data_IF_308201684463
#
_entry.id   IF_308201684463
#
_cell.length_a   1.000
_cell.length_b   1.000
_cell.length_c   1.000
_cell.angle_alpha   90.00
_cell.angle_beta   90.00
_cell.angle_gamma   90.00
#
_symmetry.space_group_name_H-M   'P 1'
#
loop_
_entity.id
_entity.type
_entity.pdbx_description
1 polymer ?
#
# COMPACT_ATOMS: atom_id res chain seq x y z
N UNK A 1 -4.06 -55.09 87.57
CA UNK A 1 -4.97 -53.72 87.42
C UNK A 1 -3.94 -52.85 86.66
N UNK A 2 -5.01 -52.06 85.83
CA UNK A 2 -5.02 -51.09 84.10
C UNK A 2 -4.33 -52.07 82.90
N UNK A 3 -5.18 -52.32 82.12
CA UNK A 3 -5.55 -51.68 81.11
C UNK A 3 -5.10 -51.20 80.28
N UNK A 4 -5.18 -51.61 78.80
CA UNK A 4 -5.75 -51.26 77.68
C UNK A 4 -4.91 -50.49 77.16
N UNK A 5 -4.56 -49.99 75.62
CA UNK A 5 -5.37 -50.00 74.43
C UNK A 5 -4.60 -49.99 73.63
N UNK A 6 -4.74 -51.22 72.09
CA UNK A 6 -4.47 -50.84 70.78
C UNK A 6 -5.24 -49.68 70.31
N UNK A 7 -4.51 -49.49 69.15
CA UNK A 7 -4.84 -48.02 68.18
C UNK A 7 -4.15 -48.34 67.01
N UNK A 8 -4.90 -48.26 66.11
CA UNK A 8 -4.84 -48.55 64.85
C UNK A 8 -5.17 -47.13 64.08
N UNK A 9 -4.91 -46.86 63.07
CA UNK A 9 -5.18 -46.02 62.24
C UNK A 9 -4.53 -44.32 62.54
N UNK A 10 -3.75 -43.63 61.30
CA UNK A 10 -4.37 -43.21 59.96
C UNK A 10 -2.87 -42.73 58.95
N UNK A 11 -2.80 -43.52 57.95
CA UNK A 11 -1.31 -43.05 56.92
C UNK A 11 -2.47 -41.41 56.29
N UNK A 12 -1.92 -40.73 56.67
CA UNK A 12 -2.35 -39.39 56.03
C UNK A 12 -1.85 -39.18 54.58
N UNK A 13 -2.86 -39.38 53.62
CA UNK A 13 -2.22 -39.29 51.94
C UNK A 13 -2.79 -37.84 51.92
N UNK A 14 -1.60 -37.30 52.12
CA UNK A 14 -1.65 -35.93 51.62
C UNK A 14 -1.72 -35.64 50.17
N UNK A 15 -3.18 -35.66 49.96
CA UNK A 15 -3.53 -35.05 48.33
C UNK A 15 -2.17 -33.88 47.60
N UNK A 16 -1.54 -34.53 47.13
CA UNK A 16 -0.42 -33.50 46.46
C UNK A 16 -1.51 -33.21 45.43
N UNK A 17 -1.65 -32.31 45.47
CA UNK A 17 -2.27 -31.58 44.26
C UNK A 17 -1.50 -31.45 43.09
N UNK A 18 -1.93 -31.96 41.90
CA UNK A 18 -1.11 -31.93 41.23
C UNK A 18 -0.75 -30.50 40.20
N UNK A 19 0.31 -30.02 39.69
CA UNK A 19 1.08 -28.87 39.57
C UNK A 19 0.46 -28.41 38.45
N UNK A 20 -0.35 -29.46 37.28
CA UNK A 20 -1.14 -29.51 36.00
C UNK A 20 -1.95 -28.03 36.03
N UNK A 21 -2.45 -27.95 37.28
CA UNK A 21 -3.41 -26.52 37.60
C UNK A 21 -2.14 -25.35 36.85
N UNK A 22 -1.62 -25.19 38.17
CA UNK A 22 -0.39 -23.86 37.74
C UNK A 22 0.63 -23.58 36.56
N UNK A 23 0.89 -25.16 35.89
CA UNK A 23 1.58 -25.00 34.32
C UNK A 23 0.89 -24.44 33.30
N UNK A 24 -0.71 -25.28 33.42
CA UNK A 24 -1.74 -24.74 32.55
C UNK A 24 -2.01 -23.19 32.28
N UNK A 25 -2.41 -22.51 33.75
CA UNK A 25 -2.30 -21.35 33.80
C UNK A 25 -0.92 -20.16 33.45
N UNK A 26 -0.26 -21.22 33.77
CA UNK A 26 1.09 -20.04 33.23
C UNK A 26 1.69 -20.11 31.97
N UNK A 27 0.94 -21.51 31.11
CA UNK A 27 1.28 -21.55 29.84
C UNK A 27 0.30 -20.90 29.21
N UNK A 28 -1.03 -20.78 29.71
CA UNK A 28 -2.10 -19.55 28.74
C UNK A 28 -1.88 -17.83 28.89
N UNK A 29 -1.15 -17.80 30.16
CA UNK A 29 -0.85 -16.39 30.65
C UNK A 29 0.26 -16.10 29.33
N UNK A 30 1.24 -17.41 28.93
CA UNK A 30 2.33 -16.95 28.23
C UNK A 30 1.87 -16.58 27.08
N UNK A 31 0.89 -17.73 26.16
CA UNK A 31 0.50 -17.27 25.19
C UNK A 31 0.10 -16.11 25.04
N UNK A 32 -1.20 -15.65 26.10
CA UNK A 32 -1.45 -14.54 25.91
C UNK A 32 -0.64 -13.21 25.90
N UNK A 33 0.46 -12.98 26.62
CA UNK A 33 1.82 -12.54 26.40
C UNK A 33 2.52 -12.13 25.12
N UNK A 34 2.87 -13.96 24.57
CA UNK A 34 3.40 -13.46 23.03
C UNK A 34 2.16 -13.16 21.93
N UNK A 35 1.04 -12.99 22.37
CA UNK A 35 -0.07 -12.55 21.05
C UNK A 35 -0.42 -11.47 21.19
N UNK A 36 0.12 -10.72 22.70
CA UNK A 36 0.14 -9.35 22.62
C UNK A 36 1.68 -8.52 22.44
N UNK A 37 2.34 -9.09 22.21
CA UNK A 37 3.68 -8.94 21.75
C UNK A 37 3.56 -8.67 20.03
N UNK A 38 2.68 -10.21 19.74
CA UNK A 38 2.87 -10.17 18.41
C UNK A 38 2.03 -8.75 17.45
N UNK A 39 0.75 -8.65 18.12
CA UNK A 39 0.30 -7.38 17.08
C UNK A 39 0.55 -6.60 17.25
N UNK A 40 1.45 -6.21 18.78
CA UNK A 40 2.01 -5.07 18.56
C UNK A 40 3.51 -4.77 17.94
N UNK A 41 4.04 -6.07 17.47
CA UNK A 41 5.17 -5.58 16.74
C UNK A 41 4.36 -5.73 15.16
N UNK A 42 3.60 -6.42 14.68
CA UNK A 42 2.69 -6.39 13.49
C UNK A 42 1.88 -4.60 13.35
N UNK A 43 1.70 -3.99 14.34
CA UNK A 43 1.10 -2.82 14.16
C UNK A 43 2.54 -1.58 14.22
N UNK A 44 3.31 -2.03 14.67
CA UNK A 44 4.69 -0.82 14.06
C UNK A 44 5.29 -1.18 12.94
N UNK A 45 5.03 -2.58 12.73
CA UNK A 45 5.50 -2.87 11.18
C UNK A 45 4.33 -1.73 9.92
N UNK A 46 3.27 -1.99 10.51
CA UNK A 46 2.44 -1.37 9.42
C UNK A 46 2.59 0.12 9.33
N UNK A 47 2.92 0.64 10.76
CA UNK A 47 3.37 2.04 11.20
C UNK A 47 4.64 2.31 10.51
N UNK A 48 5.68 1.76 10.08
CA UNK A 48 7.10 1.73 8.98
C UNK A 48 6.70 2.00 7.87
N UNK A 49 5.62 0.90 7.36
CA UNK A 49 4.93 0.98 6.36
C UNK A 49 4.46 2.44 5.98
N UNK A 50 3.50 2.45 6.46
CA UNK A 50 2.62 3.71 6.21
C UNK A 50 3.99 5.29 6.36
N UNK A 51 4.65 5.14 7.27
CA UNK A 51 5.75 6.54 7.14
C UNK A 51 6.75 6.60 6.22
N UNK A 52 6.48 5.28 5.84
CA UNK A 52 7.86 5.25 4.52
C UNK A 52 7.52 5.90 3.31
N UNK A 53 6.15 5.48 2.79
CA UNK A 53 5.19 6.43 1.80
C UNK A 53 5.17 7.85 2.35
N UNK A 54 4.42 7.73 3.38
CA UNK A 54 4.03 9.38 3.70
C UNK A 54 5.50 10.23 3.79
N UNK A 55 6.41 9.89 3.80
CA UNK A 55 7.68 10.75 3.74
C UNK A 55 8.38 11.01 2.47
N UNK A 56 7.55 10.43 1.61
CA UNK A 56 7.77 10.63 -0.03
C UNK A 56 6.68 11.61 -0.51
N UNK A 57 5.36 11.58 0.23
CA UNK A 57 4.34 12.07 -0.66
C UNK A 57 3.22 12.80 1.09
N UNK A 58 3.89 13.32 1.88
CA UNK A 58 2.98 14.02 2.54
C UNK A 58 2.04 15.18 2.38
N UNK A 59 1.44 15.29 1.56
CA UNK A 59 0.09 16.09 1.51
C UNK A 59 -0.83 15.17 0.46
N UNK A 60 -0.37 13.66 1.00
CA UNK A 60 -1.33 12.71 0.38
C UNK A 60 -1.90 11.79 2.26
N UNK A 61 -3.00 11.32 2.12
CA UNK A 61 -3.37 10.93 3.59
C UNK A 61 -2.95 8.89 3.28
N UNK A 62 -2.66 8.54 3.70
CA UNK A 62 -1.94 6.76 3.01
C UNK A 62 -3.01 5.71 4.50
N UNK A 63 -3.34 4.97 3.99
CA UNK A 63 -3.23 3.67 4.69
C UNK A 63 -2.69 2.67 4.39
N UNK A 64 -1.91 1.66 5.31
CA UNK A 64 -1.65 0.26 5.20
C UNK A 64 -2.00 -0.75 5.90
N UNK A 65 -2.53 -1.55 5.19
CA UNK A 65 -3.85 -2.69 6.21
C UNK A 65 -3.13 -4.24 6.15
N UNK A 66 -3.54 -5.21 6.96
CA UNK A 66 -3.07 -6.83 6.73
C UNK A 66 -4.40 -7.28 6.60
N UNK A 67 -4.80 -7.92 5.75
CA UNK A 67 -6.02 -8.87 5.29
C UNK A 67 -6.08 -9.99 5.93
N UNK A 68 -6.82 -10.28 6.03
CA UNK A 68 -7.13 -11.84 6.88
C UNK A 68 -6.44 -12.98 5.83
N UNK A 69 -6.53 -12.72 4.66
CA UNK A 69 -5.47 -13.86 3.92
C UNK A 69 -3.61 -13.75 4.29
N UNK A 70 -3.27 -12.62 4.53
CA UNK A 70 -1.77 -12.22 4.68
C UNK A 70 -1.49 -11.50 3.82
N UNK A 71 -2.57 -10.82 3.03
CA UNK A 71 -2.07 -9.79 1.76
C UNK A 71 -1.82 -8.03 3.32
N UNK A 72 -0.31 -7.18 2.83
CA UNK A 72 -0.63 -6.15 3.35
C UNK A 72 -0.75 -4.93 2.34
N UNK A 73 -2.01 -4.73 2.00
CA UNK A 73 -2.57 -4.00 1.33
C UNK A 73 -2.54 -2.39 1.43
N UNK A 74 -1.42 -1.34 0.42
CA UNK A 74 -0.96 -0.03 0.71
C UNK A 74 -2.53 0.93 -0.27
N UNK A 75 -2.97 1.95 0.51
CA UNK A 75 -3.72 2.70 -0.36
C UNK A 75 -3.12 4.25 -0.04
N UNK A 76 -3.67 5.04 -0.98
CA UNK A 76 -3.69 6.38 -0.99
C UNK A 76 -4.73 7.47 -1.64
N UNK A 77 -4.84 8.94 -0.94
CA UNK A 77 -6.10 9.37 -0.98
C UNK A 77 -6.54 9.81 -2.63
N UNK A 78 -5.61 9.96 -3.58
CA UNK A 78 -5.91 10.66 -4.61
C UNK A 78 -5.52 9.00 -5.78
N UNK A 79 -6.73 9.70 -6.97
CA UNK A 79 -7.02 9.10 -7.91
C UNK A 79 -7.93 7.83 -7.80
N UNK A 80 -8.66 7.89 -6.52
CA UNK A 80 -9.96 6.92 -6.29
C UNK A 80 -8.46 5.09 -6.09
N UNK A 81 -7.37 5.38 -5.55
CA UNK A 81 -6.32 4.51 -4.63
C UNK A 81 -5.10 4.03 -5.66
N UNK A 82 -5.01 4.96 -6.54
CA UNK A 82 -3.90 5.04 -7.45
C UNK A 82 -2.32 5.69 -6.52
N UNK A 83 -2.00 4.44 -6.80
CA UNK A 83 -0.33 5.38 -6.35
C UNK A 83 0.47 5.72 -7.57
N UNK A 84 0.77 6.78 -7.04
CA UNK A 84 2.04 7.98 -8.31
C UNK A 84 3.09 7.60 -8.18
N UNK A 85 3.69 7.70 -9.19
CA UNK A 85 5.14 7.42 -9.80
C UNK A 85 5.98 8.04 -8.73
N UNK A 86 5.84 9.06 -8.44
CA UNK A 86 6.97 9.37 -7.39
C UNK A 86 6.98 8.91 -5.42
N UNK A 87 6.11 8.01 -5.59
CA UNK A 87 5.75 7.31 -4.61
C UNK A 87 6.68 5.71 -4.70
N UNK A 88 7.85 5.33 -4.14
CA UNK A 88 7.92 4.11 -4.07
C UNK A 88 7.27 3.08 -3.03
N UNK A 89 7.17 1.95 -4.05
CA UNK A 89 6.79 1.01 -2.39
C UNK A 89 7.82 0.71 -1.62
N UNK A 90 7.29 0.13 -0.30
CA UNK A 90 8.36 -0.30 0.24
C UNK A 90 8.09 -1.94 0.71
N UNK A 91 9.27 -2.74 0.98
CA UNK A 91 9.43 -3.70 0.80
C UNK A 91 8.36 -4.57 2.21
N UNK A 92 7.70 -5.63 1.91
CA UNK A 92 6.50 -5.38 3.13
C UNK A 92 5.06 -5.44 2.54
N UNK A 93 5.05 -4.21 1.43
CA UNK A 93 3.65 -4.09 0.93
C UNK A 93 4.25 -5.29 -0.40
N UNK A 94 2.74 -6.21 -0.71
CA UNK A 94 2.65 -6.83 -1.55
C UNK A 94 1.21 -6.38 -2.38
N UNK A 95 0.27 -5.60 -2.34
CA UNK A 95 -0.39 -5.43 -3.02
C UNK A 95 -1.34 -4.08 -3.23
N UNK A 96 -1.47 -3.70 -4.04
CA UNK A 96 -2.22 -2.22 -4.22
C UNK A 96 -3.64 -2.60 -4.82
N UNK A 97 -4.39 -1.59 -4.50
CA UNK A 97 -5.73 -1.48 -4.97
C UNK A 97 -5.98 -2.15 -6.36
N UNK A 98 -6.62 -2.55 -7.00
CA UNK A 98 -7.28 -2.74 -8.75
C UNK A 98 -7.48 -1.76 -8.87
N UNK A 99 -7.45 -0.91 -10.12
CA UNK A 99 -7.83 0.01 -11.04
C UNK A 99 -9.27 -0.27 -11.02
N UNK A 100 -10.32 0.60 -10.43
CA UNK A 100 -11.64 0.86 -10.33
C UNK A 100 -11.80 2.34 -10.08
N UNK A 101 -12.98 2.86 -10.79
CA UNK A 101 -13.66 3.75 -9.72
C UNK A 101 -14.52 3.50 -8.98
N UNK A 102 -13.94 4.56 -7.98
CA UNK A 102 -14.73 4.63 -6.64
C UNK A 102 -15.38 5.91 -6.21
N UNK A 103 -15.98 5.45 -4.90
CA UNK A 103 -16.47 7.02 -4.30
C UNK A 103 -15.85 8.22 -4.49
N UNK A 104 -16.49 9.21 -4.73
CA UNK A 104 -15.37 10.25 -4.75
C UNK A 104 -14.73 10.84 -3.73
N UNK A 105 -16.12 10.42 -2.32
CA UNK A 105 -15.28 11.13 -1.06
C UNK A 105 -14.88 9.60 -0.09
N UNK A 106 -14.38 8.79 -1.00
CA UNK A 106 -14.03 7.43 0.32
C UNK A 106 -12.49 7.93 0.55
N UNK A 107 -12.83 7.95 2.26
CA UNK A 107 -11.14 8.14 2.90
C UNK A 107 -10.12 6.57 2.87
N UNK A 108 -9.18 7.06 3.32
CA UNK A 108 -7.98 5.73 3.01
C UNK A 108 -8.44 4.77 3.75
N UNK A 109 -9.43 4.79 5.04
CA UNK A 109 -9.98 3.88 5.73
C UNK A 109 -10.93 3.11 5.09
N UNK A 110 -12.15 4.08 4.36
CA UNK A 110 -12.93 3.52 3.53
C UNK A 110 -11.82 2.61 2.29
N UNK A 111 -11.35 2.86 1.71
CA UNK A 111 -10.38 2.50 0.58
C UNK A 111 -10.00 1.26 1.23
N UNK A 112 -9.62 1.13 2.07
CA UNK A 112 -8.83 -0.20 3.05
C UNK A 112 -9.72 -1.16 2.60
N UNK A 113 -10.78 -0.96 3.44
CA UNK A 113 -11.76 -2.18 3.45
C UNK A 113 -11.62 -2.82 4.61
N UNK A 114 -11.63 -4.42 4.82
CA UNK A 114 -12.02 -5.22 5.82
C UNK A 114 -10.44 -5.33 5.95
N UNK A 115 -9.58 -5.53 7.14
CA UNK A 115 -7.92 -5.90 7.78
C UNK A 115 -8.56 -6.10 8.85
N UNK A 116 -7.55 -7.02 9.69
CA UNK A 116 -7.61 -7.66 10.76
C UNK A 116 -6.36 -6.45 11.57
N UNK A 117 -5.45 -5.68 11.23
CA UNK A 117 -4.55 -4.74 11.60
C UNK A 117 -4.30 -3.07 10.60
N UNK A 118 -4.33 -2.06 10.98
CA UNK A 118 -4.12 -1.22 10.21
C UNK A 118 -3.30 -0.15 10.81
N UNK A 119 -2.44 0.76 9.87
CA UNK A 119 -1.79 1.83 10.52
C UNK A 119 -2.28 2.96 8.89
N UNK A 120 -2.28 4.34 9.55
CA UNK A 120 -2.84 5.28 8.96
C UNK A 120 -2.56 6.42 9.23
N UNK A 121 -1.80 7.07 7.87
CA UNK A 121 -1.08 8.62 8.12
C UNK A 121 -2.42 10.00 7.58
N UNK A 122 -2.86 10.49 8.26
CA UNK A 122 -3.38 11.92 7.65
C UNK A 122 -2.21 12.60 6.51
N UNK A 123 -2.70 13.47 5.54
CA UNK A 123 -2.24 14.31 4.72
C UNK A 123 -1.65 14.94 5.85
N UNK A 124 -0.34 15.81 5.67
CA UNK A 124 0.22 16.96 6.32
C UNK A 124 0.38 16.18 7.86
N UNK A 125 -0.33 14.83 8.28
CA UNK A 125 0.26 14.44 9.67
C UNK A 125 1.56 14.54 10.16
N UNK A 126 2.06 14.62 11.43
CA UNK A 126 3.97 14.51 12.10
C UNK A 126 4.41 13.52 11.32
N UNK A 127 5.05 12.81 11.02
CA UNK A 127 5.86 11.81 10.12
C UNK A 127 7.32 11.60 11.05
N UNK A 128 7.45 10.85 11.54
CA UNK A 128 8.90 10.66 11.97
C UNK A 128 10.15 10.41 11.10
N UNK A 129 11.56 10.87 11.53
CA UNK A 129 12.65 10.86 10.86
C UNK A 129 12.82 9.37 10.24
N UNK A 130 13.01 8.69 9.23
CA UNK A 130 13.80 7.53 8.80
C UNK A 130 14.92 7.32 9.66
N UNK A 131 13.90 5.60 10.41
CA UNK A 131 15.31 5.09 11.24
C UNK A 131 15.63 3.83 10.88
N UNK A 132 16.50 3.48 11.21
CA UNK A 132 17.31 1.91 10.86
C UNK A 132 16.70 1.41 10.53
N UNK A 133 15.14 0.58 10.95
CA UNK A 133 14.63 -0.53 10.88
C UNK A 133 13.71 0.03 9.72
N UNK A 134 13.35 0.79 9.08
CA UNK A 134 12.87 1.43 7.95
C UNK A 134 12.71 0.68 6.97
N UNK A 135 11.77 0.16 5.82
CA UNK A 135 11.67 -0.66 5.01
C UNK A 135 12.40 -0.27 4.10
N UNK A 136 13.13 -0.97 2.47
CA UNK A 136 14.06 -0.68 2.02
C UNK A 136 12.44 -0.45 0.53
N UNK A 137 13.01 0.87 0.08
CA UNK A 137 11.47 1.21 -1.21
C UNK A 137 12.02 0.65 -2.32
N UNK A 138 11.93 -0.58 -2.28
CA UNK A 138 12.29 -1.52 -3.66
C UNK A 138 11.14 -2.96 -4.11
N UNK A 139 9.76 -2.79 -3.47
CA UNK A 139 8.53 -2.91 -3.84
C UNK A 139 7.71 -2.85 -4.65
N UNK A 140 7.95 -1.99 -5.49
CA UNK A 140 7.31 -1.66 -6.54
C UNK A 140 6.62 -3.24 -7.88
N UNK A 141 7.63 -3.68 -7.91
CA UNK A 141 7.35 -4.83 -9.14
C UNK A 141 6.46 -5.60 -8.54
N UNK A 142 6.45 -6.11 -7.63
CA UNK A 142 5.28 -7.04 -6.69
C UNK A 142 3.95 -5.84 -6.50
N UNK A 143 4.48 -5.06 -5.70
CA UNK A 143 2.81 -4.34 -5.53
C UNK A 143 2.16 -3.96 -6.60
N UNK A 144 2.60 -3.19 -7.48
CA UNK A 144 2.03 -2.53 -8.57
C UNK A 144 1.37 -3.84 -10.07
N UNK A 145 2.31 -4.81 -9.96
CA UNK A 145 1.55 -6.07 -10.40
C UNK A 145 0.13 -5.61 -11.05
N UNK A 146 -0.45 -6.21 -11.79
CA UNK A 146 -2.21 -5.78 -12.46
C UNK A 146 -2.06 -5.94 -13.71
N UNK A 147 -3.70 -5.57 -14.16
CA UNK A 147 -4.28 -6.15 -15.21
C UNK A 147 -3.36 -5.62 -16.76
N UNK A 148 -2.70 -6.67 -17.17
CA UNK A 148 -2.55 -6.29 -18.79
C UNK A 148 -3.11 -5.51 -19.28
N UNK A 149 -2.81 -4.43 -20.68
CA UNK A 149 -3.57 -3.52 -21.54
C UNK A 149 -3.29 -3.96 -22.49
N UNK A 150 -4.53 -4.58 -23.65
CA UNK A 150 -4.32 -4.81 -24.60
C UNK A 150 -3.74 -3.58 -25.83
N UNK A 151 -2.84 -4.10 -26.66
CA UNK A 151 -2.46 -3.27 -27.31
C UNK A 151 -1.90 -1.91 -26.61
N UNK A 152 -1.13 -2.39 -25.44
CA UNK A 152 -0.16 -1.03 -24.30
C UNK A 152 -0.53 -0.02 -25.15
N UNK A 153 0.53 0.59 -26.30
CA UNK A 153 0.88 1.29 -26.75
C UNK A 153 -0.18 2.21 -28.16
N UNK A 154 -0.14 1.49 -28.63
CA UNK A 154 -1.25 2.43 -29.26
C UNK A 154 -2.75 2.47 -28.47
N UNK A 155 -3.37 1.78 -27.65
CA UNK A 155 -3.69 2.21 -26.57
C UNK A 155 -3.47 3.89 -25.70
N UNK A 156 -2.29 3.52 -25.41
CA UNK A 156 -1.69 5.12 -24.84
C UNK A 156 -1.90 6.06 -25.45
N UNK A 157 -1.35 5.83 -26.86
CA UNK A 157 -1.57 6.74 -27.80
C UNK A 157 -3.00 7.57 -28.19
N UNK A 158 -4.08 6.82 -28.13
CA UNK A 158 -5.18 6.96 -28.35
C UNK A 158 -5.71 7.88 -26.98
N UNK A 159 -5.55 7.12 -25.56
CA UNK A 159 -5.95 7.96 -24.68
C UNK A 159 -5.53 9.22 -24.40
N UNK A 160 -3.91 9.80 -24.52
CA UNK A 160 -3.42 11.04 -24.60
C UNK A 160 -4.09 11.91 -25.99
N UNK A 161 -3.84 11.12 -27.20
CA UNK A 161 -4.87 11.77 -28.36
C UNK A 161 -6.26 12.52 -27.80
N UNK A 162 -7.22 11.96 -27.20
CA UNK A 162 -8.61 12.41 -26.93
C UNK A 162 -8.58 13.15 -25.59
N UNK A 163 -7.55 12.92 -24.62
CA UNK A 163 -7.60 14.23 -23.22
C UNK A 163 -7.21 15.64 -23.73
N UNK A 164 -7.86 16.42 -23.36
CA UNK A 164 -8.02 17.67 -23.37
C UNK A 164 -6.74 18.31 -22.24
N UNK A 165 -5.87 18.95 -22.91
CA UNK A 165 -4.87 20.09 -21.77
C UNK A 165 -3.87 18.98 -21.44
N UNK A 166 -3.68 17.55 -22.03
CA UNK A 166 -2.41 17.47 -21.89
C UNK A 166 -0.99 17.89 -22.32
N UNK A 167 0.02 18.52 -22.16
CA UNK A 167 1.21 18.92 -22.76
C UNK A 167 1.67 18.08 -23.81
N UNK A 168 1.88 18.64 -25.52
CA UNK A 168 2.46 17.97 -26.33
C UNK A 168 3.30 16.94 -26.67
N UNK A 169 4.34 17.42 -25.56
CA UNK A 169 5.60 16.39 -25.09
C UNK A 169 5.12 14.99 -24.94
N UNK A 170 4.00 14.74 -23.70
CA UNK A 170 3.47 13.43 -23.86
C UNK A 170 3.23 12.32 -25.18
N UNK A 171 2.18 13.55 -25.79
CA UNK A 171 2.25 12.54 -27.26
C UNK A 171 3.16 12.31 -28.10
N UNK A 172 4.24 12.79 -28.33
CA UNK A 172 5.55 12.64 -29.06
C UNK A 172 6.14 11.67 -28.18
N UNK A 173 6.20 11.60 -26.87
CA UNK A 173 7.03 10.48 -26.24
C UNK A 173 6.00 9.06 -26.43
N UNK A 174 5.15 9.65 -26.24
CA UNK A 174 4.28 8.11 -26.37
C UNK A 174 4.25 7.44 -27.85
N UNK A 175 4.50 8.49 -28.55
CA UNK A 175 4.61 7.55 -29.50
C UNK A 175 5.91 7.17 -30.31
N UNK A 176 6.90 7.73 -29.93
CA UNK A 176 8.66 7.46 -29.56
C UNK A 176 8.29 6.34 -28.84
N UNK A 177 8.31 6.02 -27.72
CA UNK A 177 8.17 4.62 -26.95
C UNK A 177 7.65 3.70 -27.57
N UNK A 178 6.09 4.06 -28.61
CA UNK A 178 5.52 2.38 -29.25
C UNK A 178 6.00 2.40 -30.16
N UNK A 179 6.94 3.15 -31.27
CA UNK A 179 7.87 2.60 -31.87
C UNK A 179 9.20 2.36 -31.92
N UNK A 180 9.87 2.44 -30.17
CA UNK A 180 10.77 2.11 -30.60
C UNK A 180 11.65 3.26 -30.99
N UNK A 181 11.49 4.36 -30.94
CA UNK A 181 12.79 5.39 -31.80
C UNK A 181 13.18 6.59 -30.33
N UNK A 182 14.34 6.39 -30.31
CA UNK A 182 15.00 7.13 -29.00
C UNK A 182 14.35 8.58 -28.80
N UNK A 183 14.85 8.82 -27.79
CA UNK A 183 14.07 10.18 -26.96
C UNK A 183 15.29 10.80 -26.15
N UNK A 184 15.35 11.68 -26.46
CA UNK A 184 16.65 12.78 -25.77
C UNK A 184 16.30 13.17 -24.58
N UNK A 185 17.58 13.23 -23.61
CA UNK A 185 17.53 13.31 -22.07
C UNK A 185 16.69 14.55 -21.96
N UNK A 186 16.84 15.98 -22.59
CA UNK A 186 16.06 17.16 -22.24
C UNK A 186 14.48 17.09 -22.44
N UNK A 187 13.79 15.94 -23.69
CA UNK A 187 12.52 15.41 -23.49
C UNK A 187 12.31 14.84 -22.45
N UNK A 188 13.16 14.37 -21.44
CA UNK A 188 12.79 13.55 -20.36
C UNK A 188 12.40 13.60 -19.87
N UNK A 189 13.28 15.27 -19.81
CA UNK A 189 13.05 16.58 -18.50
C UNK A 189 11.93 17.39 -18.33
N UNK A 190 11.65 17.40 -19.52
CA UNK A 190 10.26 18.34 -19.42
C UNK A 190 9.15 17.06 -19.62
N UNK A 191 9.16 16.18 -19.75
CA UNK A 191 8.51 15.19 -19.02
C UNK A 191 8.24 14.73 -18.09
N UNK A 192 9.06 14.64 -17.11
CA UNK A 192 9.48 14.73 -15.46
C UNK A 192 8.81 16.29 -15.09
N UNK A 193 8.92 17.32 -15.68
CA UNK A 193 8.42 18.67 -15.29
C UNK A 193 7.16 18.88 -15.27
N UNK A 194 6.12 18.25 -16.52
CA UNK A 194 5.10 18.18 -16.72
C UNK A 194 4.03 17.18 -15.33
N UNK A 195 5.24 16.01 -15.50
CA UNK A 195 4.70 15.22 -14.34
C UNK A 195 4.22 15.70 -12.75
N UNK A 196 5.44 16.52 -12.52
CA UNK A 196 5.23 17.40 -11.23
C UNK A 196 4.70 18.30 -11.05
N UNK A 197 3.94 19.00 -12.43
CA UNK A 197 2.52 20.06 -12.62
C UNK A 197 1.46 18.96 -12.45
N UNK A 198 1.49 18.15 -13.03
CA UNK A 198 0.27 17.98 -12.84
C UNK A 198 -0.37 16.84 -11.55
N UNK A 199 1.02 15.95 -10.54
CA UNK A 199 0.92 15.45 -9.42
C UNK A 199 0.48 16.82 -8.52
N UNK A 200 1.06 18.40 -8.40
CA UNK A 200 1.13 19.67 -7.95
C UNK A 200 -0.31 20.14 -8.11
N UNK A 201 -0.89 20.03 -9.31
CA UNK A 201 -2.46 20.41 -9.32
C UNK A 201 -3.13 19.28 -8.83
N UNK A 202 -3.30 17.87 -8.92
CA UNK A 202 -3.78 16.89 -8.39
C UNK A 202 -4.03 17.43 -6.85
N UNK A 203 -3.42 17.37 -6.08
CA UNK A 203 -2.91 18.08 -4.68
C UNK A 203 -3.52 18.88 -4.08
N UNK A 204 -4.36 19.79 -5.15
CA UNK A 204 -5.08 21.17 -4.86
C UNK A 204 -6.84 20.68 -5.23
N UNK A 205 -6.91 19.37 -5.45
CA UNK A 205 -8.19 18.65 -5.21
C UNK A 205 -8.55 17.21 -5.08
N UNK A 206 -8.19 16.79 -4.47
CA UNK A 206 -7.67 15.06 -4.41
C UNK A 206 -9.04 14.34 -4.89
N UNK A 207 -10.35 15.23 -4.99
CA UNK A 207 -11.76 14.55 -5.07
C UNK A 207 -11.66 14.39 -6.75
N UNK A 208 -11.24 15.85 -7.71
CA UNK A 208 -11.04 15.64 -9.35
C UNK A 208 -10.22 15.10 -9.51
N UNK A 209 -10.86 13.56 -9.81
CA UNK A 209 -10.08 12.50 -11.00
C UNK A 209 -9.50 12.97 -11.68
N UNK A 210 -9.94 13.71 -12.68
CA UNK A 210 -9.52 14.25 -13.86
C UNK A 210 -8.02 14.95 -13.89
N UNK A 211 -7.60 15.45 -12.77
CA UNK A 211 -6.16 15.77 -12.30
C UNK A 211 -5.84 14.75 -12.32
N UNK A 212 -5.75 13.58 -11.54
CA UNK A 212 -5.26 12.45 -11.29
C UNK A 212 -4.91 11.76 -12.97
N UNK A 213 -6.04 11.43 -13.81
CA UNK A 213 -6.12 11.02 -15.11
C UNK A 213 -4.89 11.41 -15.91
N UNK A 214 -4.50 12.79 -15.91
CA UNK A 214 -3.27 13.52 -16.15
C UNK A 214 -2.04 13.38 -15.98
N UNK A 215 -1.69 13.15 -14.90
CA UNK A 215 -0.82 12.09 -14.12
C UNK A 215 -0.81 10.62 -14.64
N UNK A 216 -1.54 9.72 -14.25
CA UNK A 216 -1.58 8.13 -14.80
C UNK A 216 -1.04 8.60 -16.28
N UNK A 217 -1.75 9.04 -17.33
CA UNK A 217 -1.07 9.13 -18.82
C UNK A 217 0.49 9.56 -18.72
N UNK A 218 0.74 10.37 -17.88
CA UNK A 218 2.25 10.88 -18.13
C UNK A 218 3.19 9.94 -17.15
N UNK A 219 2.33 9.41 -16.67
CA UNK A 219 3.55 8.44 -15.65
C UNK A 219 3.56 7.16 -16.97
N UNK A 220 2.54 6.74 -17.65
CA UNK A 220 2.50 5.72 -18.22
C UNK A 220 3.63 5.98 -19.51
N UNK A 221 3.26 7.06 -19.63
CA UNK A 221 4.47 7.40 -20.77
C UNK A 221 6.15 7.68 -20.55
N UNK A 222 6.06 7.97 -19.22
CA UNK A 222 7.32 7.75 -18.57
C UNK A 222 8.17 6.57 -18.49
N UNK A 223 6.99 5.73 -18.12
CA UNK A 223 7.68 4.18 -17.53
C UNK A 223 7.95 3.68 -18.62
N UNK A 224 7.04 3.95 -20.32
CA UNK A 224 7.90 2.99 -21.58
C UNK A 224 8.41 3.86 -22.25
N UNK A 225 9.26 4.81 -21.81
CA UNK A 225 10.22 5.74 -22.25
C UNK A 225 11.78 4.96 -21.36
N UNK A 226 11.23 4.61 -19.85
CA UNK A 226 12.15 3.88 -19.36
C UNK A 226 12.23 2.42 -19.55
N UNK A 227 11.69 1.99 -20.76
CA UNK A 227 11.56 0.45 -20.81
C UNK A 227 10.85 -0.32 -19.74
N UNK A 228 10.41 0.19 -18.87
CA UNK A 228 9.15 -0.55 -17.68
C UNK A 228 7.95 -1.06 -18.05
N UNK A 229 7.78 -1.89 -19.04
CA UNK A 229 6.66 -2.07 -19.91
C UNK A 229 5.04 -2.31 -18.61
N UNK A 230 5.42 -3.30 -17.65
CA UNK A 230 4.25 -3.62 -16.28
C UNK A 230 4.15 -2.31 -16.03
N UNK A 231 4.85 -1.57 -16.00
CA UNK A 231 4.87 0.09 -14.96
C UNK A 231 3.86 0.41 -16.07
N UNK A 232 3.64 0.89 -17.34
CA UNK A 232 3.09 1.70 -18.06
C UNK A 232 1.74 0.64 -17.87
N UNK A 233 1.56 -0.64 -18.03
CA UNK A 233 0.39 -1.31 -17.73
C UNK A 233 -0.71 -0.79 -16.72
N UNK A 234 0.28 -0.79 -15.49
CA UNK A 234 -0.59 0.02 -14.31
C UNK A 234 -0.86 1.24 -14.84
N UNK A 235 -0.31 2.41 -14.95
CA UNK A 235 -0.76 3.70 -15.08
C UNK A 235 -1.81 3.37 -16.22
N UNK A 236 -1.74 2.91 -17.47
CA UNK A 236 -2.91 3.29 -18.11
C UNK A 236 -4.39 2.24 -17.56
N UNK A 237 -4.36 0.90 -17.18
CA UNK A 237 -5.52 0.47 -16.73
C UNK A 237 -6.10 1.37 -15.42
N UNK A 238 -5.58 1.71 -14.57
CA UNK A 238 -5.54 2.99 -13.88
C UNK A 238 -6.89 3.94 -14.46
N UNK A 239 -5.52 4.50 -15.71
CA UNK A 239 -6.82 5.37 -16.76
C UNK A 239 -7.92 4.92 -17.26
N UNK A 240 -7.97 3.98 -17.88
CA UNK A 240 -9.22 3.09 -18.21
C UNK A 240 -10.10 2.81 -17.68
N UNK A 241 -9.71 2.74 -16.04
CA UNK A 241 -10.60 2.23 -15.17
C UNK A 241 -11.92 3.60 -14.28
N UNK A 242 -11.10 4.90 -14.73
CA UNK A 242 -11.82 6.14 -14.25
C UNK A 242 -12.33 7.50 -15.55
N UNK A 243 -11.59 6.62 -16.81
CA UNK A 243 -12.03 7.51 -17.72
C UNK A 243 -13.40 7.43 -18.59
N UNK A 244 -14.68 6.18 -17.60
CA UNK A 244 -15.82 6.85 -18.08
C UNK A 244 -16.69 7.82 -17.44
N UNK A 245 -15.57 8.49 -16.54
CA UNK A 245 -16.16 9.77 -15.80
C UNK A 245 -15.43 10.95 -16.00
N UNK A 246 -14.88 10.62 -17.27
CA UNK A 246 -14.17 12.05 -17.55
C UNK A 246 -14.90 12.59 -19.04
N UNK A 247 -15.49 11.80 -19.53
CA UNK A 247 -16.66 12.26 -20.42
C UNK A 247 -18.12 12.88 -20.50
#
# INVERSE_FOLDING_TARGET
>A
MSTVQRSAAAQAAGSVATPAGASALSAATGALAGDVSSRAAEQQRLQRLVDSVARQAPGLSWAVGLRDDGTTLLVGSIGCGWIPPNVKIPVGVNRLLEPALRRSDADVVDLLGAVTAAAVHKAHGFITKPGPDDPPLTGDRVARAGPEVEELGPTLVEAIRRRDGLPRIAQTLAQAATRGTGVTENEVDALQHEQRSAYDKALEDLHDVSRAADGMLLAAVQALVEGHEWLAHYHVAWYQAISPKLG
#
